data_IF_380041058964
#
_entry.id   IF_380041058964
#
_cell.length_a   1.000
_cell.length_b   1.000
_cell.length_c   1.000
_cell.angle_alpha   90.00
_cell.angle_beta   90.00
_cell.angle_gamma   90.00
#
_symmetry.space_group_name_H-M   'P 1'
#
loop_
_entity.id
_entity.type
_entity.pdbx_description
1 polymer ?
#
# COMPACT_ATOMS: atom_id res chain seq x y z
N UNK A 1 -5.16 -12.22 3.84
CA UNK A 1 -4.05 -11.25 3.79
C UNK A 1 -3.43 -10.64 4.77
N UNK A 2 -2.39 -10.60 4.72
CA UNK A 2 -1.57 -10.02 6.20
C UNK A 2 -2.02 -8.11 5.85
N UNK A 3 -2.82 -7.61 6.79
CA UNK A 3 -2.83 -5.76 7.30
C UNK A 3 -1.98 -5.48 8.01
N UNK A 4 -1.38 -4.51 7.64
CA UNK A 4 0.37 -3.44 8.06
C UNK A 4 -0.99 -2.72 8.96
N UNK A 5 -1.93 -1.84 8.86
CA UNK A 5 -2.26 -1.22 9.61
C UNK A 5 -3.63 -0.67 9.18
N UNK A 6 -4.68 -0.43 10.34
CA UNK A 6 -5.80 0.25 9.18
C UNK A 6 -6.05 1.26 10.77
N UNK A 7 -6.46 2.79 10.06
CA UNK A 7 -6.36 3.87 10.84
C UNK A 7 -7.06 4.74 10.22
N UNK A 8 -8.09 5.32 10.83
CA UNK A 8 -8.68 6.63 9.92
C UNK A 8 -9.81 5.93 8.91
N UNK A 9 -9.96 5.00 9.13
CA UNK A 9 -10.85 4.23 8.57
C UNK A 9 -9.71 3.42 6.67
N UNK A 10 -8.58 3.75 6.60
CA UNK A 10 -7.85 2.99 5.48
C UNK A 10 -7.48 2.15 6.05
N UNK A 11 -7.93 0.79 5.41
CA UNK A 11 -6.71 -0.35 5.59
C UNK A 11 -6.01 -0.86 4.83
N UNK A 12 -4.70 -0.64 5.37
CA UNK A 12 -3.24 -0.83 4.20
C UNK A 12 -2.84 -2.54 4.31
N UNK A 13 -3.03 -3.34 3.81
CA UNK A 13 -2.70 -4.13 3.36
C UNK A 13 -1.28 -4.81 2.40
N UNK A 14 -0.94 -5.72 2.38
CA UNK A 14 0.18 -6.60 1.53
C UNK A 14 -0.67 -7.70 1.32
N UNK A 15 -0.91 -7.98 -0.36
CA UNK A 15 -0.92 -9.13 -0.85
C UNK A 15 0.07 -10.15 -0.96
N UNK A 16 -0.27 -11.35 -0.74
CA UNK A 16 0.72 -12.31 -1.40
C UNK A 16 0.89 -12.69 -2.47
N UNK A 17 0.29 -12.77 -3.30
CA UNK A 17 0.75 -13.11 -4.95
C UNK A 17 1.06 -11.63 -6.07
N UNK A 18 1.04 -10.72 -5.23
CA UNK A 18 1.58 -9.57 -5.80
C UNK A 18 3.26 -9.40 -6.54
N UNK A 19 3.11 -8.81 -7.36
CA UNK A 19 4.51 -8.78 -8.17
C UNK A 19 5.11 -7.46 -8.87
N UNK A 20 6.46 -7.38 -9.14
CA UNK A 20 6.87 -6.26 -9.60
C UNK A 20 7.51 -5.31 -8.27
N UNK A 21 8.09 -3.74 -8.39
CA UNK A 21 8.18 -3.17 -7.38
C UNK A 21 7.77 -3.32 -6.10
N UNK A 22 7.77 -2.62 -4.90
CA UNK A 22 7.03 -3.06 -3.84
C UNK A 22 6.42 -2.00 -3.94
N UNK A 23 4.71 -2.22 -3.38
CA UNK A 23 3.54 -2.09 -2.72
C UNK A 23 2.56 -2.20 -2.09
N UNK A 24 1.70 -1.64 -1.37
CA UNK A 24 0.71 -1.83 -0.92
C UNK A 24 -0.24 -1.52 -1.51
N UNK A 25 -1.49 -1.96 -0.92
CA UNK A 25 -3.28 -1.70 -1.43
C UNK A 25 -3.47 -0.92 0.13
N UNK A 26 -4.36 0.31 -0.51
CA UNK A 26 -5.48 0.63 0.70
C UNK A 26 -6.76 0.90 0.36
N UNK A 27 -7.80 0.24 1.13
CA UNK A 27 -8.57 0.25 1.43
C UNK A 27 -9.58 1.34 1.55
N UNK A 28 -10.32 1.71 1.47
CA UNK A 28 -11.40 2.81 1.82
C UNK A 28 -12.11 3.53 0.96
N UNK A 29 -13.73 3.20 1.98
CA UNK A 29 -14.82 3.81 0.99
C UNK A 29 -14.92 2.65 0.01
N UNK A 30 -14.61 1.64 -0.02
CA UNK A 30 -14.70 0.26 -0.59
C UNK A 30 -13.99 0.00 -1.75
N UNK A 31 -13.33 1.43 -2.37
CA UNK A 31 -12.10 1.35 -3.21
C UNK A 31 -10.87 0.87 -2.47
N UNK A 32 -10.07 0.23 -3.98
CA UNK A 32 -8.65 0.02 -3.10
C UNK A 32 -7.68 0.50 -4.02
N UNK A 33 -6.90 1.37 -3.67
CA UNK A 33 -5.59 2.10 -4.35
C UNK A 33 -4.48 1.26 -3.88
N UNK A 34 -4.07 1.51 -5.19
CA UNK A 34 -2.58 0.77 -5.32
C UNK A 34 -1.47 1.51 -4.91
N UNK A 35 -0.74 1.98 -4.03
CA UNK A 35 0.61 2.47 -4.30
C UNK A 35 1.89 2.70 -3.27
N UNK A 36 3.06 2.80 -4.41
CA UNK A 36 3.92 2.34 -4.08
C UNK A 36 4.94 2.61 -2.95
N UNK A 37 5.77 2.23 -2.54
CA UNK A 37 6.48 2.16 -1.48
C UNK A 37 7.91 2.80 -1.87
N UNK A 38 8.39 2.92 -2.98
CA UNK A 38 9.83 3.94 -3.74
C UNK A 38 9.79 4.00 -5.11
N UNK A 39 9.40 5.45 -5.13
CA UNK A 39 8.51 6.17 -3.75
C UNK A 39 7.54 6.36 -3.26
N UNK A 40 6.95 6.63 -2.28
CA UNK A 40 5.66 6.36 -1.79
C UNK A 40 4.52 7.23 -2.69
N UNK A 41 3.83 7.12 -3.77
CA UNK A 41 3.24 7.11 -4.40
C UNK A 41 1.94 6.59 -4.88
N UNK A 42 1.21 7.48 -5.26
CA UNK A 42 -0.31 6.37 -5.78
C UNK A 42 0.15 6.26 -7.04
N UNK A 43 -0.71 4.75 -7.40
CA UNK A 43 -0.13 4.27 -8.76
C UNK A 43 -1.66 4.00 -9.33
N UNK A 44 -2.48 3.20 -8.64
CA UNK A 44 -3.89 2.73 -9.66
C UNK A 44 -5.16 2.97 -8.36
N UNK A 45 -5.86 2.77 -8.83
CA UNK A 45 -7.20 2.10 -7.91
C UNK A 45 -8.50 1.56 -8.57
N UNK A 46 -9.51 1.03 -7.99
CA UNK A 46 -10.16 -0.26 -8.53
C UNK A 46 -11.60 -0.26 -7.46
N UNK A 47 -12.64 -0.72 -8.26
CA UNK A 47 -13.93 -0.44 -7.18
C UNK A 47 -14.17 1.07 -7.41
N UNK A 48 -14.00 1.75 -8.02
CA UNK A 48 -14.04 3.33 -7.81
C UNK A 48 -12.94 4.15 -8.28
N UNK A 49 -13.26 5.33 -8.00
CA UNK A 49 -12.64 6.44 -8.41
C UNK A 49 -12.37 7.15 -7.39
N UNK A 50 -11.02 7.57 -6.72
CA UNK A 50 -10.84 8.08 -5.44
C UNK A 50 -10.52 9.56 -5.45
N UNK A 51 -11.45 10.04 -4.39
CA UNK A 51 -11.06 11.70 -4.67
C UNK A 51 -9.76 11.77 -4.42
N UNK A 52 -9.29 13.32 -4.48
CA UNK A 52 -8.16 13.98 -4.57
C UNK A 52 -7.94 14.06 -2.91
N UNK A 53 -8.56 14.08 -2.22
CA UNK A 53 -8.95 13.77 -0.57
C UNK A 53 -9.04 12.79 0.03
N UNK A 54 -9.14 11.65 -0.63
CA UNK A 54 -8.90 10.00 0.03
C UNK A 54 -7.14 9.50 -0.79
N UNK A 55 -7.12 10.05 -1.61
CA UNK A 55 -5.30 9.72 -2.45
C UNK A 55 -4.66 10.31 -1.56
N UNK A 56 -4.79 11.81 -1.07
CA UNK A 56 -4.06 12.34 0.01
C UNK A 56 -3.95 11.53 1.22
N UNK A 57 -4.98 11.20 1.68
CA UNK A 57 -4.93 10.36 3.39
C UNK A 57 -4.44 9.01 2.72
N UNK A 58 -4.42 8.18 1.84
CA UNK A 58 -3.94 7.32 1.41
C UNK A 58 -2.29 7.25 1.52
N UNK A 59 -2.01 8.35 0.91
CA UNK A 59 -0.36 8.76 0.82
C UNK A 59 0.48 8.88 2.06
N UNK A 60 -0.78 10.14 3.04
CA UNK A 60 -0.55 10.38 4.44
C UNK A 60 0.25 9.06 4.69
N UNK A 61 -1.23 8.10 5.22
CA UNK A 61 -0.87 7.06 6.09
C UNK A 61 0.37 5.93 5.59
N UNK A 62 -0.03 5.80 4.20
CA UNK A 62 1.73 4.54 4.18
C UNK A 62 2.66 5.21 4.55
N UNK A 63 2.94 6.93 3.80
CA UNK A 63 4.47 7.57 3.87
C UNK A 63 4.19 7.48 5.89
N UNK A 64 3.33 7.82 6.80
CA UNK A 64 3.44 7.56 8.31
C UNK A 64 3.95 6.26 8.58
N UNK A 65 3.58 4.92 8.01
CA UNK A 65 3.56 3.81 8.55
C UNK A 65 4.67 3.37 7.15
N UNK A 66 5.49 3.76 6.64
CA UNK A 66 6.40 3.37 6.02
C UNK A 66 7.20 1.90 6.04
N UNK A 67 7.81 2.26 7.12
CA UNK A 67 8.48 1.09 7.76
C UNK A 67 7.96 -0.05 7.79
N UNK A 68 6.85 -0.20 8.67
CA UNK A 68 5.69 -0.90 9.23
C UNK A 68 5.33 -1.53 7.63
N UNK A 69 5.38 -0.84 6.50
CA UNK A 69 4.46 -1.38 5.16
C UNK A 69 5.67 -2.59 4.41
N UNK A 70 7.20 -2.14 4.45
CA UNK A 70 8.77 -2.43 4.45
C UNK A 70 8.97 -3.65 5.01
N UNK A 71 8.28 -3.71 6.46
CA UNK A 71 8.58 -5.13 6.94
C UNK A 71 7.79 -6.07 6.85
N UNK A 72 6.24 -6.21 6.20
CA UNK A 72 5.40 -6.80 6.30
C UNK A 72 6.10 -7.38 4.11
N UNK A 73 6.09 -6.50 3.82
CA UNK A 73 6.56 -6.70 2.50
C UNK A 73 7.77 -7.70 2.08
N UNK A 74 8.72 -7.41 3.23
CA UNK A 74 9.85 -8.16 3.62
C UNK A 74 9.74 -9.55 3.71
N UNK A 75 8.67 -9.53 4.70
CA UNK A 75 8.80 -10.97 5.34
C UNK A 75 7.96 -12.03 4.16
N UNK A 76 7.24 -11.02 3.40
CA UNK A 76 6.17 -12.36 2.27
C UNK A 76 6.95 -11.80 1.26
N UNK A 77 7.65 -11.40 0.85
CA UNK A 77 9.17 -12.06 -0.31
C UNK A 77 10.57 -11.73 -0.19
N UNK A 78 11.14 -11.92 0.57
CA UNK A 78 11.84 -11.95 1.45
C UNK A 78 13.04 -10.17 1.15
N UNK A 79 14.25 -10.67 1.82
CA UNK A 79 14.92 -9.16 2.05
C UNK A 79 15.53 -8.19 0.59
N UNK A 80 15.53 -9.41 -0.60
CA UNK A 80 15.79 -8.88 -2.04
C UNK A 80 14.64 -8.18 -2.95
N UNK A 81 13.40 -8.24 -1.73
CA UNK A 81 12.28 -8.38 -2.72
C UNK A 81 12.29 -6.59 -3.09
N UNK A 82 12.87 -5.23 -2.07
CA UNK A 82 12.77 -4.28 -2.85
C UNK A 82 13.89 -3.79 -3.18
N UNK A 83 14.47 -4.60 -4.00
CA UNK A 83 15.20 -4.36 -5.29
C UNK A 83 14.96 -4.66 -6.63
N UNK A 84 14.15 -5.62 -6.47
CA UNK A 84 13.20 -6.15 -7.26
C UNK A 84 12.63 -5.12 -8.62
N UNK A 85 12.84 -5.06 -9.81
CA UNK A 85 12.51 -4.52 -11.11
C UNK A 85 10.30 -4.50 -10.78
#
# INVERSE_FOLDING_TARGET
MPKVIEIKGYAVKVFTDDHGPAHVHVLKNGILLKISLQPVAFVSAKYGRPSEHVKRGAIAVVQEHVEACWAVWRKIYGEDADSLP
#
